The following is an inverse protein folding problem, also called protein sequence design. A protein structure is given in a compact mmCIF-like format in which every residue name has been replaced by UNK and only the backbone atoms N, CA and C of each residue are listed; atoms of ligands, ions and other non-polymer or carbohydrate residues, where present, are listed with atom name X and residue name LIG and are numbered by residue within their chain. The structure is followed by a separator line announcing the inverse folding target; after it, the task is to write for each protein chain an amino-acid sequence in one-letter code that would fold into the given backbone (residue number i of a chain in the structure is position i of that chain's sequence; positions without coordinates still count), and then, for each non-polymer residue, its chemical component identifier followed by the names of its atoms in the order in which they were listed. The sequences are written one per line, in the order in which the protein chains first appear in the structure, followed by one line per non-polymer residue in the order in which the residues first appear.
data_IF_744130471155
#
_entry.id   IF_744130471155
#
_cell.length_a   1.000
_cell.length_b   1.000
_cell.length_c   1.000
_cell.angle_alpha   90.00
_cell.angle_beta   90.00
_cell.angle_gamma   90.00
#
_symmetry.space_group_name_H-M   'P 1'
#
loop_
_entity.id
_entity.type
_entity.pdbx_description
1 polymer ?
#
# COMPACT_ATOMS: atom_id res chain seq x y z
N UNK A 1 -3.73 5.40 -25.41
CA UNK A 1 -4.86 4.74 -24.30
C UNK A 1 -5.94 5.61 -25.51
N UNK A 2 -7.16 5.60 -25.32
CA UNK A 2 -8.74 5.21 -26.56
C UNK A 2 -9.83 5.40 -25.42
N UNK A 3 -11.06 6.59 -25.72
CA UNK A 3 -11.79 6.81 -25.25
C UNK A 3 -13.21 7.08 -26.32
N UNK A 4 -14.11 7.64 -25.03
CA UNK A 4 -15.48 7.64 -25.98
C UNK A 4 -16.74 8.79 -24.63
N UNK A 5 -17.32 8.76 -25.33
CA UNK A 5 -18.30 9.63 -25.07
C UNK A 5 -20.31 10.05 -25.06
N UNK A 6 -21.41 10.53 -24.63
CA UNK A 6 -22.35 10.69 -25.18
C UNK A 6 -23.17 11.04 -24.10
N UNK A 7 -23.71 12.49 -24.60
CA UNK A 7 -25.10 13.39 -24.29
C UNK A 7 -25.78 14.18 -24.53
N UNK A 8 -26.98 12.95 -23.72
CA UNK A 8 -28.44 14.06 -23.73
C UNK A 8 -28.98 14.18 -22.74
N UNK A 9 -29.27 15.13 -22.44
CA UNK A 9 -30.21 16.09 -21.36
C UNK A 9 -31.06 16.77 -21.24
N UNK A 10 -32.96 16.29 -21.21
CA UNK A 10 -33.61 17.27 -21.19
C UNK A 10 -35.49 17.04 -20.33
N UNK A 11 -36.07 17.78 -19.81
CA UNK A 11 -36.58 17.65 -19.50
C UNK A 11 -37.47 18.85 -18.99
N UNK A 12 -38.77 18.88 -19.43
CA UNK A 12 -39.41 20.08 -19.40
C UNK A 12 -41.26 19.85 -19.55
N UNK A 13 -41.36 19.58 -18.18
CA UNK A 13 -43.27 20.11 -17.69
C UNK A 13 -43.53 20.91 -17.55
N UNK A 14 -44.17 21.60 -18.00
CA UNK A 14 -44.88 23.24 -17.10
C UNK A 14 -46.37 22.80 -17.24
N UNK A 15 -46.70 22.33 -15.80
CA UNK A 15 -47.94 22.46 -15.67
C UNK A 15 -48.68 23.59 -14.51
N UNK A 16 -49.31 24.80 -14.82
CA UNK A 16 -49.29 25.47 -14.11
C UNK A 16 -50.27 25.04 -12.45
N UNK A 17 -49.80 25.41 -11.26
CA UNK A 17 -50.43 24.82 -9.90
C UNK A 17 -51.54 25.97 -9.54
N UNK A 18 -52.69 25.56 -9.20
CA UNK A 18 -53.65 26.54 -8.27
C UNK A 18 -53.43 26.84 -7.08
N UNK A 19 -53.26 27.75 -6.62
CA UNK A 19 -52.97 27.58 -4.95
C UNK A 19 -54.80 28.21 -4.41
N UNK A 20 -55.00 28.12 -3.03
CA UNK A 20 -56.22 28.62 -2.69
C UNK A 20 -55.45 29.67 -1.26
N UNK A 21 -56.50 30.56 -1.08
CA UNK A 21 -56.05 31.30 0.14
C UNK A 21 -56.39 30.72 1.39
N UNK A 22 -55.14 30.38 2.26
CA UNK A 22 -54.79 29.68 3.49
C UNK A 22 -53.81 28.52 3.34
N UNK A 23 -53.61 27.41 4.14
CA UNK A 23 -52.79 26.99 4.34
C UNK A 23 -53.04 25.63 2.62
N UNK A 24 -51.84 26.00 2.17
CA UNK A 24 -51.62 24.63 0.79
C UNK A 24 -51.02 23.64 1.41
N UNK A 25 -51.22 22.18 1.58
CA UNK A 25 -50.61 20.75 1.70
C UNK A 25 -49.90 20.96 0.13
N UNK A 26 -49.13 20.47 -0.02
CA UNK A 26 -48.53 20.33 -1.19
C UNK A 26 -47.35 19.02 -1.00
N UNK A 27 -47.49 18.21 -1.22
CA UNK A 27 -46.63 17.02 -1.23
C UNK A 27 -45.99 16.93 -2.86
N UNK A 28 -44.81 16.82 -2.93
CA UNK A 28 -44.02 16.56 -4.28
C UNK A 28 -43.61 15.40 -3.47
N UNK A 29 -43.87 14.27 -4.57
CA UNK A 29 -43.49 12.68 -4.62
C UNK A 29 -42.32 12.58 -5.78
N UNK A 30 -41.34 12.55 -5.46
CA UNK A 30 -40.59 12.44 -6.22
C UNK A 30 -40.68 10.82 -6.40
N UNK A 31 -41.33 10.32 -7.22
CA UNK A 31 -41.07 8.59 -7.69
C UNK A 31 -39.74 8.83 -9.02
N UNK A 32 -38.71 8.29 -8.67
CA UNK A 32 -37.43 8.50 -9.50
C UNK A 32 -37.73 6.94 -10.48
N UNK A 33 -38.83 7.15 -11.02
CA UNK A 33 -39.02 5.93 -12.49
C UNK A 33 -38.47 6.43 -13.68
N UNK A 34 -37.45 5.27 -13.84
CA UNK A 34 -36.71 5.80 -15.63
C UNK A 34 -35.33 6.39 -15.36
N UNK A 35 -35.00 5.96 -14.60
CA UNK A 35 -33.17 6.45 -14.04
C UNK A 35 -32.32 5.48 -14.50
N UNK A 36 -31.12 5.83 -14.99
CA UNK A 36 -30.35 5.07 -15.39
C UNK A 36 -29.19 4.20 -14.64
N UNK A 37 -29.61 2.88 -13.96
CA UNK A 37 -28.30 2.34 -13.22
C UNK A 37 -27.10 2.57 -13.81
N UNK A 38 -26.27 2.45 -13.07
CA UNK A 38 -24.63 2.53 -13.57
C UNK A 38 -24.48 2.93 -14.99
N UNK A 39 -23.26 3.27 -15.18
CA UNK A 39 -22.80 3.41 -16.33
C UNK A 39 -22.84 2.99 -17.73
N UNK A 40 -23.09 3.73 -18.73
CA UNK A 40 -22.94 3.02 -20.26
C UNK A 40 -22.22 1.72 -20.07
N UNK A 41 -20.51 1.93 -20.07
CA UNK A 41 -19.62 1.72 -19.83
C UNK A 41 -19.87 0.11 -19.28
N UNK A 42 -20.29 0.05 -18.22
CA UNK A 42 -20.50 -0.79 -17.56
C UNK A 42 -21.98 -1.78 -17.61
N UNK A 43 -22.87 -1.21 -18.12
CA UNK A 43 -23.78 -2.10 -19.05
C UNK A 43 -22.99 -2.43 -19.96
N UNK A 44 -22.05 -1.81 -21.03
CA UNK A 44 -21.67 -2.91 -22.02
C UNK A 44 -20.25 -3.99 -21.82
N UNK A 45 -20.45 -3.83 -20.28
CA UNK A 45 -19.15 -4.93 -19.79
C UNK A 45 -17.25 -4.20 -20.26
N UNK A 46 -17.38 -3.01 -20.68
CA UNK A 46 -16.00 -2.76 -21.38
C UNK A 46 -14.91 -3.31 -20.53
N UNK A 47 -15.20 -3.77 -19.73
CA UNK A 47 -13.52 -4.24 -18.70
C UNK A 47 -13.42 -5.70 -19.84
N UNK A 48 -14.37 -6.25 -19.90
CA UNK A 48 -14.16 -7.64 -20.44
C UNK A 48 -14.31 -7.35 -22.07
N UNK A 49 -13.11 -8.44 -22.22
CA UNK A 49 -12.88 -8.83 -23.58
C UNK A 49 -14.01 -8.86 -25.11
N UNK A 50 -15.24 -9.28 -24.54
CA UNK A 50 -16.35 -8.98 -25.18
C UNK A 50 -16.15 -7.82 -25.47
N UNK A 51 -16.86 -7.05 -24.09
CA UNK A 51 -16.90 -5.43 -24.07
C UNK A 51 -16.01 -4.47 -24.94
N UNK A 52 -14.74 -4.83 -24.35
CA UNK A 52 -14.12 -4.15 -25.65
C UNK A 52 -13.93 -4.13 -26.61
N UNK A 53 -13.92 -5.43 -27.40
CA UNK A 53 -13.64 -5.28 -28.42
C UNK A 53 -15.70 -4.76 -29.58
N UNK A 54 -16.69 -4.70 -28.38
CA UNK A 54 -17.75 -3.73 -29.13
C UNK A 54 -18.31 -2.45 -29.09
N UNK A 55 -16.92 -2.24 -28.68
CA UNK A 55 -16.95 -0.20 -29.36
C UNK A 55 -15.73 -0.02 -29.82
N UNK A 56 -16.00 0.83 -30.98
CA UNK A 56 -14.97 1.57 -31.30
C UNK A 56 -13.87 2.89 -30.07
N UNK A 57 -12.96 2.57 -30.08
CA UNK A 57 -11.88 2.69 -28.77
C UNK A 57 -10.94 4.16 -29.89
N UNK A 58 -11.33 5.27 -29.69
CA UNK A 58 -9.97 6.57 -30.12
C UNK A 58 -8.32 6.51 -30.09
N UNK A 59 -7.67 5.73 -30.92
CA UNK A 59 -6.23 5.98 -30.54
C UNK A 59 -5.51 7.35 -30.72
N UNK A 60 -6.58 8.45 -30.47
CA UNK A 60 -5.67 9.79 -30.54
C UNK A 60 -4.46 9.77 -29.47
N UNK A 61 -3.30 10.49 -30.43
CA UNK A 61 -2.06 10.68 -29.27
C UNK A 61 -2.16 11.50 -28.41
N UNK A 62 -2.86 12.11 -27.86
CA UNK A 62 -3.35 12.99 -27.14
C UNK A 62 -4.70 12.69 -26.42
N UNK A 63 -4.72 11.25 -25.54
CA UNK A 63 -5.84 10.93 -25.32
C UNK A 63 -6.39 12.12 -24.34
N UNK A 64 -7.87 12.49 -24.01
CA UNK A 64 -8.42 13.46 -23.25
C UNK A 64 -8.22 13.79 -21.71
N UNK A 65 -7.30 14.84 -21.38
CA UNK A 65 -6.75 14.81 -19.99
C UNK A 65 -8.03 15.66 -19.06
N UNK A 66 -8.16 15.29 -17.99
CA UNK A 66 -8.88 15.75 -17.19
C UNK A 66 -10.05 15.99 -17.40
N UNK A 67 -10.47 14.58 -18.09
CA UNK A 67 -12.34 14.75 -18.17
C UNK A 67 -13.01 13.27 -17.60
N UNK A 68 -14.19 14.10 -17.34
CA UNK A 68 -14.56 13.16 -16.43
C UNK A 68 -15.79 12.36 -16.90
N UNK A 69 -15.61 10.68 -16.41
CA UNK A 69 -16.61 9.56 -17.23
C UNK A 69 -16.09 9.15 -18.16
N UNK A 70 -14.54 9.16 -18.07
CA UNK A 70 -13.55 8.67 -19.21
C UNK A 70 -13.42 7.16 -19.36
N UNK A 71 -13.19 6.30 -20.05
CA UNK A 71 -12.87 5.16 -20.07
C UNK A 71 -11.61 5.13 -20.84
N UNK A 72 -10.51 4.32 -20.16
CA UNK A 72 -9.18 4.63 -21.15
C UNK A 72 -8.82 2.78 -21.66
N UNK A 73 -8.23 2.38 -22.17
CA UNK A 73 -7.65 1.22 -22.64
C UNK A 73 -6.11 1.07 -22.86
N UNK A 74 -5.44 0.47 -22.08
CA UNK A 74 -4.22 0.17 -22.43
C UNK A 74 -3.97 -1.48 -22.98
N UNK A 75 -2.37 -1.89 -23.95
CA UNK A 75 -2.27 -3.12 -23.34
C UNK A 75 -0.93 -3.24 -23.20
N UNK A 76 -0.25 -4.06 -22.35
CA UNK A 76 0.78 -4.22 -21.66
C UNK A 76 1.69 -5.42 -21.11
N UNK A 77 3.15 -5.52 -21.13
CA UNK A 77 3.52 -6.97 -20.95
C UNK A 77 3.68 -6.61 -19.07
N UNK A 78 3.64 -7.74 -18.70
CA UNK A 78 4.10 -8.12 -17.11
C UNK A 78 5.59 -7.43 -17.19
N UNK A 79 5.54 -6.34 -15.78
CA UNK A 79 6.83 -6.18 -15.04
C UNK A 79 7.70 -7.85 -15.07
N UNK A 80 9.08 -7.47 -15.09
CA UNK A 80 10.18 -8.23 -14.71
C UNK A 80 9.92 -8.60 -13.70
N UNK A 81 10.61 -10.64 -13.22
CA UNK A 81 10.64 -10.87 -12.11
C UNK A 81 9.71 -11.32 -11.05
N UNK A 82 9.66 -11.24 -9.85
CA UNK A 82 8.78 -12.00 -8.90
C UNK A 82 8.23 -11.18 -7.86
N UNK A 83 8.79 -9.82 -8.09
CA UNK A 83 8.01 -9.16 -6.54
C UNK A 83 6.92 -8.45 -7.07
N UNK A 84 5.79 -8.69 -5.92
CA UNK A 84 4.85 -7.74 -5.52
C UNK A 84 4.36 -6.54 -6.98
N UNK A 85 3.77 -6.64 -7.94
CA UNK A 85 3.29 -5.59 -8.49
C UNK A 85 1.89 -4.32 -8.09
N UNK A 86 2.13 -3.71 -8.41
CA UNK A 86 1.01 -2.43 -8.01
C UNK A 86 0.98 -1.27 -9.29
N UNK A 87 -0.30 -1.09 -9.26
CA UNK A 87 -0.86 0.29 -10.22
C UNK A 87 -0.27 1.32 -9.95
N UNK A 88 0.90 2.43 -10.27
CA UNK A 88 0.54 3.86 -10.11
C UNK A 88 -0.25 4.24 -10.88
N UNK A 89 -1.66 5.12 -10.07
CA UNK A 89 -2.19 6.15 -10.87
C UNK A 89 -2.45 7.48 -9.61
N UNK A 90 -1.14 8.08 -9.44
CA UNK A 90 -1.02 9.00 -8.72
C UNK A 90 -1.66 10.27 -9.18
N UNK A 91 -1.40 10.13 -10.93
CA UNK A 91 -2.17 11.22 -12.03
C UNK A 91 -3.38 10.80 -12.62
N UNK A 92 -4.06 10.34 -11.91
CA UNK A 92 -5.06 10.04 -11.70
C UNK A 92 -6.43 10.27 -10.66
N UNK A 93 -7.35 10.43 -10.65
CA UNK A 93 -8.25 11.12 -9.57
C UNK A 93 -9.44 9.90 -9.14
N UNK A 94 -10.18 9.80 -9.51
CA UNK A 94 -11.50 8.50 -9.07
C UNK A 94 -11.80 7.66 -9.45
N UNK A 95 -12.45 6.39 -9.53
CA UNK A 95 -12.84 5.57 -10.46
C UNK A 95 -12.05 4.07 -10.06
N UNK A 96 -12.27 3.35 -11.11
CA UNK A 96 -12.00 1.83 -11.06
C UNK A 96 -11.32 1.34 -12.21
N UNK A 97 -10.49 0.27 -11.71
CA UNK A 97 -9.85 -0.17 -13.05
C UNK A 97 -9.87 -2.21 -12.75
N UNK A 98 -9.52 -2.80 -13.84
CA UNK A 98 -9.34 -3.90 -14.17
C UNK A 98 -8.24 -4.31 -15.38
N UNK A 99 -7.95 -5.47 -15.05
CA UNK A 99 -6.63 -5.86 -15.43
C UNK A 99 -7.13 -7.55 -16.20
N UNK A 100 -7.40 -7.80 -16.90
CA UNK A 100 -7.49 -8.99 -17.99
C UNK A 100 -9.11 -9.41 -17.11
N UNK A 101 -9.83 -8.87 -17.23
CA UNK A 101 -11.80 -8.66 -16.88
C UNK A 101 -11.14 -8.65 -15.42
N UNK A 102 -10.16 -9.06 -14.31
CA UNK A 102 -9.99 -8.96 -12.69
C UNK A 102 -10.36 -7.33 -12.41
N UNK A 103 -11.50 -6.93 -11.92
CA UNK A 103 -11.59 -6.18 -11.19
C UNK A 103 -10.31 -5.75 -9.84
N UNK A 104 -9.30 -4.84 -10.14
CA UNK A 104 -8.62 -4.28 -9.19
C UNK A 104 -9.28 -3.43 -7.99
N UNK A 105 -10.02 -2.91 -7.80
CA UNK A 105 -10.82 -2.38 -7.13
C UNK A 105 -11.10 -0.94 -7.50
N UNK A 106 -11.54 0.13 -6.63
CA UNK A 106 -11.88 1.56 -6.77
C UNK A 106 -10.52 2.10 -6.00
N UNK A 107 -9.86 3.36 -7.24
CA UNK A 107 -9.17 4.18 -6.98
C UNK A 107 -9.84 4.96 -6.84
N UNK A 108 -8.54 5.90 -5.77
CA UNK A 108 -9.35 7.55 -5.14
C UNK A 108 -7.98 8.35 -4.98
N UNK A 109 -6.70 8.38 -5.62
CA UNK A 109 -5.71 9.54 -5.17
C UNK A 109 -6.20 10.52 -4.82
N UNK A 110 -6.75 11.43 -5.65
CA UNK A 110 -7.29 12.49 -5.32
C UNK A 110 -7.39 12.84 -4.24
N UNK A 111 -8.17 11.79 -3.31
CA UNK A 111 -8.64 12.22 -2.28
C UNK A 111 -7.06 11.94 -0.95
N UNK A 112 -6.97 12.86 -0.46
CA UNK A 112 -5.72 13.25 0.50
C UNK A 112 -6.09 13.24 2.05
N UNK A 113 -5.35 12.00 2.34
CA UNK A 113 -4.94 11.99 3.85
C UNK A 113 -5.15 13.30 4.43
N UNK A 114 -5.15 13.39 5.82
CA UNK A 114 -5.46 14.78 6.52
C UNK A 114 -3.77 15.37 6.85
N UNK A 115 -3.71 16.58 7.08
CA UNK A 115 -2.28 17.08 6.84
C UNK A 115 -1.69 16.71 8.20
N UNK A 116 -2.50 16.97 9.08
CA UNK A 116 -2.40 16.54 10.81
C UNK A 116 -2.65 15.12 11.12
N UNK A 117 -2.44 15.01 12.15
CA UNK A 117 -2.65 13.71 13.15
C UNK A 117 -1.28 12.24 12.96
N UNK A 118 -0.26 13.05 11.74
CA UNK A 118 1.05 11.84 11.67
C UNK A 118 1.91 12.44 12.54
N UNK A 119 2.78 11.35 13.57
CA UNK A 119 3.91 11.56 14.33
C UNK A 119 4.91 11.04 13.59
N UNK A 120 6.42 12.21 13.79
CA UNK A 120 7.41 11.47 13.35
C UNK A 120 8.05 10.76 14.30
N UNK A 121 7.13 9.92 15.38
CA UNK A 121 7.74 8.77 16.44
C UNK A 121 6.54 8.16 16.33
N UNK A 122 6.73 6.69 16.77
CA UNK A 122 5.64 5.73 17.32
C UNK A 122 6.55 4.79 18.12
N UNK A 123 5.95 5.15 19.59
CA UNK A 123 6.84 3.95 20.44
C UNK A 123 5.18 3.14 20.83
N UNK A 124 6.06 1.46 20.71
CA UNK A 124 5.10 0.69 20.83
C UNK A 124 5.11 0.28 21.95
N UNK A 125 5.26 1.50 23.27
CA UNK A 125 5.06 1.21 24.80
C UNK A 125 4.14 2.45 24.93
N UNK A 126 2.81 2.05 25.47
CA UNK A 126 1.66 2.75 26.31
C UNK A 126 0.58 2.24 25.87
N UNK A 127 -0.50 3.17 26.40
CA UNK A 127 -1.72 2.66 25.29
C UNK A 127 -1.89 2.80 24.04
N UNK A 128 -2.53 2.12 23.13
CA UNK A 128 -2.40 2.33 21.85
C UNK A 128 -3.71 3.17 21.45
N UNK A 129 -3.13 4.15 20.19
CA UNK A 129 -4.12 5.12 19.80
C UNK A 129 -4.20 4.90 18.10
N UNK A 130 -4.99 4.74 17.36
CA UNK A 130 -4.81 5.14 15.94
C UNK A 130 -3.94 5.92 15.38
N UNK A 131 -4.14 7.21 15.79
CA UNK A 131 -3.26 8.22 15.67
C UNK A 131 -1.95 8.21 16.09
N UNK A 132 -1.55 7.49 17.06
CA UNK A 132 -0.06 7.63 17.56
C UNK A 132 1.27 7.32 16.53
N UNK A 133 0.61 6.46 15.49
CA UNK A 133 1.65 5.54 14.32
C UNK A 133 0.92 5.90 13.04
N UNK A 134 0.29 7.07 13.03
CA UNK A 134 -0.49 7.36 11.53
C UNK A 134 0.76 7.65 10.95
N UNK A 135 0.93 7.47 9.09
CA UNK A 135 2.09 8.07 8.59
C UNK A 135 1.56 8.31 7.05
N UNK A 136 2.26 9.25 6.40
CA UNK A 136 1.85 9.38 4.96
C UNK A 136 0.58 10.82 4.93
N UNK A 137 0.73 11.79 6.17
CA UNK A 137 -0.10 12.90 6.14
C UNK A 137 -0.17 13.88 4.85
N UNK A 138 -0.95 14.15 4.25
CA UNK A 138 -0.91 15.13 2.91
C UNK A 138 -0.64 14.56 2.01
N UNK A 139 -0.83 13.47 1.97
CA UNK A 139 -0.33 12.51 0.58
C UNK A 139 -2.31 12.21 0.52
N UNK A 140 -1.36 11.31 -1.10
CA UNK A 140 -3.45 10.76 -1.09
C UNK A 140 -3.26 9.27 -0.45
N UNK A 141 -4.54 9.22 0.00
CA UNK A 141 -5.28 8.32 0.54
C UNK A 141 -4.47 6.43 0.59
N UNK A 142 -5.19 6.50 -1.01
CA UNK A 142 -3.79 5.38 -1.74
C UNK A 142 -3.17 5.73 -3.10
N UNK A 143 -2.06 5.36 -3.30
CA UNK A 143 -1.35 6.00 -4.59
C UNK A 143 -1.02 4.44 -5.34
N UNK A 144 -0.69 3.37 -4.51
CA UNK A 144 -0.30 2.71 -5.23
C UNK A 144 -1.38 1.28 -4.81
N UNK A 145 -1.95 0.60 -6.32
CA UNK A 145 -2.79 -0.43 -6.06
C UNK A 145 -2.68 -1.77 -6.37
N UNK A 146 -2.73 -2.87 -5.74
CA UNK A 146 -1.81 -3.58 -5.33
C UNK A 146 -2.69 -4.73 -6.76
N UNK A 147 -2.06 -5.24 -7.88
CA UNK A 147 -2.03 -6.52 -8.93
C UNK A 147 -1.56 -7.68 -8.68
N UNK A 148 -2.48 -8.38 -8.33
CA UNK A 148 -1.85 -9.91 -8.41
C UNK A 148 -0.92 -10.56 -9.27
N UNK A 149 0.18 -10.92 -9.41
CA UNK A 149 1.20 -11.43 -10.64
C UNK A 149 0.27 -12.85 -11.55
N UNK A 150 -0.63 -13.26 -10.57
CA UNK A 150 -1.29 -14.37 -11.06
C UNK A 150 -2.47 -14.53 -12.05
N UNK A 151 -2.88 -12.76 -11.98
CA UNK A 151 -3.63 -12.21 -13.46
C UNK A 151 -3.15 -11.56 -14.40
N UNK A 152 -1.56 -11.65 -14.57
CA UNK A 152 -0.98 -11.11 -15.77
C UNK A 152 -0.52 -12.41 -16.09
N UNK A 153 -0.52 -12.41 -17.66
CA UNK A 153 0.38 -13.03 -18.66
C UNK A 153 1.45 -12.70 -19.13
N UNK A 154 2.24 -13.12 -19.23
CA UNK A 154 3.79 -12.97 -19.93
C UNK A 154 3.85 -11.60 -20.91
N UNK A 155 2.84 -11.08 -21.51
CA UNK A 155 2.49 -10.25 -22.80
C UNK A 155 0.93 -10.53 -23.07
N UNK A 156 0.78 -9.07 -23.52
CA UNK A 156 -0.78 -9.35 -24.03
C UNK A 156 -1.69 -9.05 -22.86
N UNK A 157 -1.62 -7.95 -21.75
CA UNK A 157 -2.24 -8.07 -21.05
C UNK A 157 -3.38 -6.77 -21.44
N UNK A 158 -4.24 -6.60 -20.51
CA UNK A 158 -5.45 -5.60 -20.98
C UNK A 158 -5.33 -5.48 -19.53
N UNK A 159 -5.39 -3.88 -19.67
CA UNK A 159 -5.78 -2.72 -18.58
C UNK A 159 -6.58 -1.78 -19.02
N UNK A 160 -8.00 -1.43 -18.14
CA UNK A 160 -9.31 -1.09 -18.17
C UNK A 160 -9.05 -0.11 -17.44
N UNK A 161 -9.30 0.90 -17.50
CA UNK A 161 -9.53 1.86 -16.29
C UNK A 161 -11.01 2.86 -16.75
N UNK A 162 -12.10 3.13 -15.64
CA UNK A 162 -12.80 3.97 -15.62
C UNK A 162 -12.41 5.17 -14.79
N UNK A 163 -12.26 6.54 -15.41
CA UNK A 163 -12.11 7.88 -14.72
C UNK A 163 -13.02 8.50 -14.21
N UNK A 164 -13.92 9.19 -13.08
CA UNK A 164 -14.95 9.76 -12.84
C UNK A 164 -14.95 11.11 -12.47
N UNK A 165 -13.51 11.43 -12.64
CA UNK A 165 -13.69 13.22 -12.15
C UNK A 165 -12.59 13.60 -13.08
N UNK A 166 -11.79 12.94 -14.00
CA UNK A 166 -10.55 13.39 -14.70
C UNK A 166 -9.10 13.45 -13.87
N UNK A 167 -8.23 12.79 -14.71
CA UNK A 167 -6.91 12.65 -14.46
C UNK A 167 -6.01 12.47 -15.72
N UNK A 168 -4.74 12.67 -15.66
CA UNK A 168 -3.99 12.24 -16.88
C UNK A 168 -3.33 10.62 -17.07
N UNK A 169 -3.62 10.08 -17.90
CA UNK A 169 -3.69 8.54 -18.10
C UNK A 169 -2.11 8.60 -18.62
N UNK A 170 -1.78 9.57 -18.88
CA UNK A 170 -0.18 9.31 -19.33
C UNK A 170 0.89 9.21 -18.17
N UNK A 171 0.77 9.46 -17.14
CA UNK A 171 1.39 8.93 -15.68
C UNK A 171 1.17 7.41 -14.91
N UNK A 172 -0.22 6.66 -15.86
CA UNK A 172 -0.28 5.71 -15.03
C UNK A 172 0.89 4.86 -15.69
N UNK A 173 1.58 4.16 -14.24
CA UNK A 173 3.07 3.11 -14.45
C UNK A 173 2.70 1.62 -13.40
N UNK A 174 3.62 1.11 -13.74
CA UNK A 174 3.23 -0.30 -13.30
C UNK A 174 4.49 0.10 -11.81
N UNK A 175 4.78 -0.36 -10.21
CA UNK A 175 5.75 0.07 -9.50
C UNK A 175 5.54 -1.93 -9.46
N UNK A 176 6.90 -2.33 -9.10
CA UNK A 176 7.10 -3.37 -8.16
C UNK A 176 7.74 -3.45 -7.09
N UNK A 177 7.11 -3.46 -6.03
CA UNK A 177 7.45 -3.88 -4.68
C UNK A 177 8.74 -4.66 -4.20
N UNK A 178 10.22 -4.03 -4.28
CA UNK A 178 11.25 -4.55 -3.63
C UNK A 178 11.12 -4.43 -1.89
N UNK A 179 10.97 -5.46 -1.25
CA UNK A 179 11.81 -5.62 0.01
C UNK A 179 13.31 -5.92 0.32
N UNK A 180 13.96 -5.08 -0.28
CA UNK A 180 15.28 -5.28 -0.51
C UNK A 180 15.73 -5.02 1.03
N UNK A 181 15.23 -4.45 1.95
CA UNK A 181 16.26 -4.72 3.48
C UNK A 181 14.58 -4.67 4.40
N UNK A 182 15.17 -5.29 5.30
CA UNK A 182 14.35 -6.03 6.72
C UNK A 182 15.61 -5.48 7.37
N UNK A 183 14.55 -4.94 8.62
CA UNK A 183 15.09 -4.62 10.01
C UNK A 183 14.54 -5.06 11.26
N UNK A 184 14.92 -4.47 11.76
CA UNK A 184 14.56 -5.02 13.62
C UNK A 184 15.05 -4.09 14.86
N UNK A 185 14.24 -4.02 16.16
CA UNK A 185 14.66 -3.09 16.85
C UNK A 185 14.33 -3.60 18.14
N UNK A 186 14.79 -4.53 19.13
CA UNK A 186 14.27 -4.76 20.05
C UNK A 186 15.24 -4.53 21.57
N UNK A 187 14.18 -4.73 22.40
CA UNK A 187 15.30 -3.99 23.77
C UNK A 187 15.36 -5.72 24.41
N UNK A 188 16.55 -5.39 25.11
CA UNK A 188 16.95 -6.70 26.36
C UNK A 188 16.07 -6.56 27.31
N UNK A 189 14.92 -5.57 27.74
CA UNK A 189 14.01 -5.71 28.12
C UNK A 189 12.67 -6.26 28.02
N UNK A 190 12.56 -6.83 26.58
CA UNK A 190 11.18 -6.98 25.96
C UNK A 190 10.72 -7.87 26.31
N UNK A 191 9.39 -8.43 26.67
CA UNK A 191 8.75 -9.08 27.61
C UNK A 191 9.26 -10.37 26.21
N UNK A 192 9.72 -11.65 26.98
CA UNK A 192 9.32 -12.85 26.30
C UNK A 192 7.95 -13.53 26.47
N UNK A 193 7.78 -13.69 25.32
CA UNK A 193 6.26 -14.64 24.88
C UNK A 193 6.57 -16.60 25.45
N UNK A 194 6.72 -16.49 26.53
CA UNK A 194 6.50 -17.76 27.23
C UNK A 194 5.00 -18.64 27.73
N UNK A 195 4.74 -18.92 26.60
CA UNK A 195 3.28 -19.17 26.79
C UNK A 195 2.91 -21.10 27.03
N UNK A 196 4.57 -21.40 27.97
CA UNK A 196 4.24 -22.34 28.39
C UNK A 196 5.02 -22.40 30.02
N UNK A 197 3.30 -22.57 30.56
CA UNK A 197 3.49 -22.85 32.07
C UNK A 197 4.90 -24.15 32.44
N UNK A 198 5.64 -23.29 32.31
CA UNK A 198 7.42 -24.55 33.32
C UNK A 198 8.86 -23.85 32.96
N UNK A 199 8.87 -22.73 33.44
CA UNK A 199 10.24 -22.26 33.92
C UNK A 199 11.42 -23.68 34.21
N UNK A 200 11.50 -24.23 33.12
CA UNK A 200 12.82 -25.58 34.22
C UNK A 200 13.92 -24.11 34.64
N UNK A 201 14.37 -24.73 35.66
CA UNK A 201 15.23 -23.87 36.04
C UNK A 201 16.79 -24.37 35.90
N UNK A 202 16.95 -22.91 34.74
CA UNK A 202 18.26 -23.23 34.25
C UNK A 202 18.05 -22.93 32.56
N UNK A 203 16.90 -22.78 32.00
CA UNK A 203 16.99 -21.67 30.70
C UNK A 203 16.84 -20.23 30.78
N UNK A 204 18.32 -19.91 30.38
CA UNK A 204 17.86 -17.99 30.42
C UNK A 204 16.98 -17.82 29.02
N UNK A 205 15.94 -17.43 28.95
CA UNK A 205 15.04 -16.31 28.04
C UNK A 205 15.60 -15.39 28.00
N UNK A 206 15.60 -14.98 26.74
CA UNK A 206 15.76 -13.65 26.23
C UNK A 206 15.12 -13.30 25.39
N UNK A 207 14.84 -12.20 24.78
CA UNK A 207 13.78 -11.30 23.50
C UNK A 207 15.04 -11.63 22.50
N UNK A 208 13.86 -11.85 21.48
CA UNK A 208 14.50 -12.13 20.10
C UNK A 208 14.19 -11.39 19.68
N UNK A 209 15.33 -11.03 17.90
CA UNK A 209 15.10 -10.14 16.82
C UNK A 209 15.23 -10.64 15.67
N UNK A 210 13.75 -10.79 15.18
CA UNK A 210 13.57 -11.85 13.75
C UNK A 210 13.28 -11.21 13.09
N UNK A 211 14.45 -11.90 11.47
CA UNK A 211 14.24 -11.36 10.68
C UNK A 211 14.29 -12.12 9.10
N UNK A 212 13.09 -11.72 8.31
CA UNK A 212 13.06 -12.62 7.77
C UNK A 212 12.78 -11.91 6.03
N UNK A 213 13.27 -12.86 4.84
CA UNK A 213 13.55 -11.91 4.14
C UNK A 213 11.86 -13.36 2.81
N UNK A 214 11.77 -12.70 1.72
CA UNK A 214 10.57 -12.89 1.11
C UNK A 214 10.91 -14.32 0.81
N UNK A 215 9.66 -14.99 0.21
CA UNK A 215 9.91 -16.47 -0.06
C UNK A 215 10.62 -16.24 -1.46
N UNK A 216 12.19 -17.28 -1.15
CA UNK A 216 13.58 -17.29 -2.24
C UNK A 216 14.34 -16.42 -2.16
N UNK A 217 14.24 -15.40 -1.35
CA UNK A 217 15.64 -14.71 -1.14
C UNK A 217 15.92 -15.25 0.47
N UNK A 218 17.69 -14.89 0.22
CA UNK A 218 18.19 -14.73 1.68
C UNK A 218 19.00 -13.34 1.82
N UNK A 219 19.68 -13.45 3.27
CA UNK A 219 20.08 -12.35 3.81
C UNK A 219 21.49 -11.78 2.66
N UNK A 220 21.72 -11.02 1.78
CA UNK A 220 22.94 -11.40 0.84
C UNK A 220 23.85 -10.13 1.89
N UNK A 221 23.41 -9.04 2.79
CA UNK A 221 23.88 -8.18 3.65
C UNK A 221 23.37 -7.75 4.63
N UNK A 222 24.73 -7.53 5.88
CA UNK A 222 24.09 -6.57 7.00
C UNK A 222 24.56 -5.17 6.47
N UNK A 223 23.71 -4.02 6.71
CA UNK A 223 23.68 -2.54 6.42
C UNK A 223 24.28 -1.50 7.91
N UNK A 224 23.53 -2.50 8.86
CA UNK A 224 23.61 -1.96 10.03
C UNK A 224 23.56 -2.88 11.33
N UNK A 225 24.39 -3.04 12.03
CA UNK A 225 24.20 -3.76 13.78
C UNK A 225 24.62 -3.11 14.79
N UNK A 226 23.78 -3.08 15.58
CA UNK A 226 24.23 -2.59 16.90
C UNK A 226 23.86 -3.42 18.30
N UNK A 227 24.55 -3.51 19.17
CA UNK A 227 24.16 -4.22 20.36
C UNK A 227 24.36 -3.26 21.44
N UNK A 228 23.44 -2.11 21.92
CA UNK A 228 23.85 -1.53 22.70
C UNK A 228 23.34 0.13 22.80
N UNK A 229 23.16 1.37 22.55
CA UNK A 229 21.92 2.39 22.54
C UNK A 229 21.64 2.82 21.36
N UNK A 230 21.33 1.65 21.00
CA UNK A 230 21.41 2.73 18.95
C UNK A 230 19.92 3.23 18.87
N UNK A 231 19.86 4.19 17.86
CA UNK A 231 18.69 5.05 17.62
C UNK A 231 18.64 5.35 16.20
N UNK A 232 17.54 6.08 16.29
CA UNK A 232 16.53 6.40 14.47
C UNK A 232 15.45 4.92 14.60
N UNK A 233 15.36 4.85 13.52
CA UNK A 233 14.31 4.15 12.79
C UNK A 233 14.96 3.19 11.83
N UNK A 234 14.22 2.30 11.36
CA UNK A 234 14.14 1.35 9.85
C UNK A 234 14.49 2.05 8.69
N UNK A 235 15.77 1.40 7.98
CA UNK A 235 16.17 2.49 7.04
C UNK A 235 17.18 3.23 7.73
N UNK A 236 17.17 4.03 8.88
CA UNK A 236 18.03 5.40 8.96
C UNK A 236 18.31 4.94 10.76
N UNK A 237 18.97 3.80 11.31
CA UNK A 237 19.50 3.53 12.43
C UNK A 237 21.01 4.17 12.25
N UNK A 238 21.16 4.70 13.48
CA UNK A 238 22.68 5.32 13.94
C UNK A 238 23.23 5.03 15.21
N UNK A 239 24.51 4.84 15.05
CA UNK A 239 25.29 4.25 16.70
C UNK A 239 24.69 5.27 17.61
N UNK A 240 24.64 4.60 18.82
CA UNK A 240 24.17 5.67 19.83
C UNK A 240 25.55 6.11 20.70
N UNK A 241 25.46 6.32 21.87
CA UNK A 241 26.80 6.76 23.41
C UNK A 241 27.16 5.41 23.14
N UNK A 242 26.70 4.03 23.35
CA UNK A 242 27.34 2.62 23.42
C UNK A 242 26.94 1.82 22.35
N UNK A 243 28.40 0.89 22.42
CA UNK A 243 28.19 -0.16 21.42
C UNK A 243 29.33 -1.02 21.06
N UNK A 244 28.74 -2.42 21.38
CA UNK A 244 29.48 -3.58 21.38
C UNK A 244 30.39 -3.78 19.93
N UNK A 245 31.48 -3.99 20.13
CA UNK A 245 32.18 -3.70 19.19
C UNK A 245 32.05 -5.08 17.97
N UNK A 246 31.84 -5.68 18.22
CA UNK A 246 31.69 -7.54 17.36
C UNK A 246 29.79 -7.37 17.29
N UNK A 247 29.05 -6.46 17.36
CA UNK A 247 27.78 -6.62 16.88
C UNK A 247 27.88 -6.85 15.86
N UNK A 248 28.49 -6.30 14.54
CA UNK A 248 28.47 -6.92 13.02
C UNK A 248 28.53 -7.66 12.97
N UNK A 249 30.00 -8.29 13.03
CA UNK A 249 30.31 -9.69 12.69
C UNK A 249 29.65 -10.90 13.83
N UNK A 250 28.91 -10.55 14.72
CA UNK A 250 27.71 -11.88 15.28
C UNK A 250 26.71 -11.45 14.21
N UNK A 251 26.45 -10.52 14.23
CA UNK A 251 24.83 -10.56 12.87
C UNK A 251 25.35 -11.46 11.71
N UNK A 252 26.14 -10.47 11.66
CA UNK A 252 26.96 -11.02 9.66
C UNK A 252 27.33 -13.15 10.17
N UNK A 253 28.04 -13.86 10.84
CA UNK A 253 28.22 -14.98 10.86
C UNK A 253 26.37 -16.12 11.25
N UNK A 254 25.55 -15.12 12.11
CA UNK A 254 24.42 -15.77 12.05
C UNK A 254 23.52 -15.52 10.96
N UNK A 255 23.24 -14.75 10.46
CA UNK A 255 22.10 -14.54 9.32
C UNK A 255 22.39 -14.56 8.10
N UNK A 256 23.75 -14.80 7.50
CA UNK A 256 24.17 -13.93 6.31
C UNK A 256 24.00 -15.48 5.71
N UNK A 257 23.34 -15.64 4.28
CA UNK A 257 22.96 -16.89 3.57
C UNK A 257 22.00 -17.41 3.87
N UNK A 258 20.41 -16.60 4.99
CA UNK A 258 19.30 -17.46 5.11
C UNK A 258 18.85 -16.80 4.95
N UNK A 259 17.31 -17.63 5.07
CA UNK A 259 16.15 -17.04 4.69
C UNK A 259 15.48 -16.35 5.55
N UNK A 260 15.73 -16.79 6.97
CA UNK A 260 15.44 -16.31 7.87
C UNK A 260 16.32 -16.25 9.35
N UNK A 261 16.32 -15.69 10.21
CA UNK A 261 17.06 -15.09 11.25
C UNK A 261 16.68 -14.44 12.22
N UNK A 262 17.02 -15.59 13.63
CA UNK A 262 16.42 -15.23 15.02
C UNK A 262 17.57 -15.12 15.81
N UNK A 263 17.54 -13.82 16.55
CA UNK A 263 18.55 -13.29 17.05
C UNK A 263 18.40 -13.51 18.69
N UNK A 264 19.12 -13.97 19.70
CA UNK A 264 19.01 -13.67 20.91
C UNK A 264 19.52 -12.47 21.32
N UNK A 265 18.64 -11.73 22.03
CA UNK A 265 19.21 -10.23 22.61
C UNK A 265 19.58 -10.49 23.59
N UNK A 266 21.02 -10.12 23.69
CA UNK A 266 21.38 -10.66 25.30
C UNK A 266 23.15 -10.06 25.23
N UNK A 267 23.33 -10.07 26.73
CA UNK A 267 25.12 -9.62 26.91
C UNK A 267 25.89 -10.77 26.72
N UNK A 268 25.42 -12.03 26.71
CA UNK A 268 26.15 -13.54 26.86
C UNK A 268 26.77 -13.53 25.19
N UNK A 269 25.56 -13.39 24.51
CA UNK A 269 25.86 -13.24 22.77
C UNK A 269 26.75 -11.42 22.42
N UNK A 270 26.54 -10.62 22.96
CA UNK A 270 27.13 -9.46 22.25
C UNK A 270 28.20 -8.58 22.96
N UNK A 271 28.55 -9.30 24.18
CA UNK A 271 29.51 -8.80 25.11
C UNK A 271 28.45 -7.71 26.46
N UNK A 272 29.72 -7.39 27.39
CA UNK A 272 29.38 -6.52 28.45
C UNK A 272 30.02 -5.11 28.53
N UNK A 273 30.99 -4.68 26.97
CA UNK A 273 32.13 -3.47 26.88
C UNK A 273 30.97 -2.56 27.34
N UNK A 274 29.22 -2.80 27.33
CA UNK A 274 29.09 -1.18 27.36
C UNK A 274 28.23 -1.51 29.07
N UNK A 275 28.32 -0.20 29.70
CA UNK A 275 27.95 -0.24 31.33
C UNK A 275 26.72 0.35 31.31
N UNK A 276 25.90 0.37 30.26
CA UNK A 276 24.31 1.31 30.18
C UNK A 276 23.72 -0.05 30.57
N UNK A 277 22.59 0.69 31.61
CA UNK A 277 21.73 -0.07 32.20
C UNK A 277 20.13 -0.88 31.31
N UNK A 278 20.36 -0.07 29.81
CA UNK A 278 19.24 -0.52 29.05
C UNK A 278 19.81 -0.48 27.69
N UNK A 279 19.84 -1.82 27.77
CA UNK A 279 20.63 -1.88 26.19
C UNK A 279 19.44 -2.42 25.60
N UNK A 280 19.87 -2.58 23.93
CA UNK A 280 18.59 -2.90 22.64
C UNK A 280 19.57 -3.21 21.49
N UNK A 281 19.37 -4.43 20.54
CA UNK A 281 19.93 -4.98 19.50
C UNK A 281 18.71 -4.01 18.14
N UNK A 282 19.36 -3.05 17.75
CA UNK A 282 18.93 -2.76 15.89
C UNK A 282 19.76 -3.40 14.94
N UNK A 283 19.35 -3.89 14.18
CA UNK A 283 19.87 -4.29 12.89
C UNK A 283 18.90 -3.91 11.38
N UNK A 284 19.90 -3.92 10.54
CA UNK A 284 19.44 -3.66 9.39
C UNK A 284 20.01 -4.62 8.57
N UNK A 285 19.53 -5.02 7.42
CA UNK A 285 19.93 -6.06 6.46
C UNK A 285 19.31 -5.97 4.91
N UNK A 286 20.00 -6.52 3.90
CA UNK A 286 19.48 -6.81 2.58
C UNK A 286 18.92 -8.13 1.99
N UNK A 287 18.37 -8.47 1.34
CA UNK A 287 17.59 -9.57 0.70
C UNK A 287 17.76 -9.14 -0.66
N UNK A 288 18.63 -10.44 -0.92
CA UNK A 288 18.56 -11.04 -2.66
C UNK A 288 18.31 -12.54 -2.88
N UNK A 289 18.06 -12.50 -3.91
CA UNK A 289 17.99 -13.61 -4.78
C UNK A 289 19.15 -14.96 -4.80
#
# INVERSE_FOLDING_TARGET
TQTGSYNITSFTMNLPITLKVGTNEIALLSVTVGWQIGLKGEQQSLYSDAGTNAVQWDSGINPPNQTALMWYKTEFNAPKGNNAVALDLSTMSKGQAWVNGHHIGRYFPSFTAPTDGCSDSCDYRGTYSPANCATSCGKASQEWYHLPRSWLHPTNNVLVLLEEIGGDSSGISFRTRHVDTICGHVSQDSPTMNLIYEKSEGIKDYPHLDLQCSSGQHISSITFASFGTPQGSCGKFYRGSCHETMSSDIIETLCLDQEECSIPVSEDIFGKQCADPVKSLAVEAVCSY
#
